data_IF_609144116949
#
_entry.id   IF_609144116949
#
_cell.length_a   1.000
_cell.length_b   1.000
_cell.length_c   1.000
_cell.angle_alpha   90.00
_cell.angle_beta   90.00
_cell.angle_gamma   90.00
#
_symmetry.space_group_name_H-M   'P 1'
#
loop_
_entity.id
_entity.type
_entity.pdbx_description
1 polymer ?
#
# COMPACT_ATOMS: atom_id res chain seq x y z
N UNK A 1 20.12 -9.90 4.23
CA UNK A 1 18.34 -9.90 4.58
C UNK A 1 17.70 -9.36 3.54
N UNK A 2 16.92 -9.83 2.80
CA UNK A 2 15.62 -9.33 1.97
C UNK A 2 14.38 -10.35 1.78
N UNK A 3 13.33 -9.97 1.74
CA UNK A 3 12.14 -10.71 1.40
C UNK A 3 11.91 -11.89 0.58
N UNK A 4 13.19 -11.96 -0.29
CA UNK A 4 13.53 -13.15 -1.15
C UNK A 4 14.21 -14.30 -0.21
N UNK A 5 14.48 -14.09 1.49
CA UNK A 5 14.96 -15.02 1.96
C UNK A 5 13.59 -15.35 3.06
N UNK A 6 13.09 -14.37 3.44
CA UNK A 6 12.61 -14.55 4.76
C UNK A 6 11.19 -14.65 4.46
N UNK A 7 10.72 -14.02 3.32
CA UNK A 7 9.30 -14.92 2.71
C UNK A 7 8.72 -15.50 2.06
N UNK A 8 9.13 -16.88 2.15
CA UNK A 8 8.83 -17.71 1.54
C UNK A 8 7.23 -18.94 1.90
N UNK A 9 7.01 -18.93 1.07
CA UNK A 9 5.62 -19.45 0.86
C UNK A 9 4.12 -18.44 1.30
N UNK A 10 3.39 -19.06 1.44
CA UNK A 10 1.80 -18.75 1.52
C UNK A 10 1.02 -17.72 2.87
N UNK A 11 1.44 -18.19 3.58
CA UNK A 11 1.62 -16.91 4.81
C UNK A 11 2.70 -15.29 4.63
N UNK A 12 3.41 -16.11 4.57
CA UNK A 12 4.22 -14.93 3.62
C UNK A 12 3.62 -13.75 2.94
N UNK A 13 2.83 -14.69 1.46
CA UNK A 13 2.47 -13.85 0.38
C UNK A 13 1.54 -12.79 1.09
N UNK A 14 0.67 -13.59 1.74
CA UNK A 14 -0.52 -12.79 2.11
C UNK A 14 -0.05 -11.99 3.39
N UNK A 15 1.18 -12.23 4.26
CA UNK A 15 1.26 -10.88 5.23
C UNK A 15 1.94 -9.81 4.45
N UNK A 16 2.76 -10.08 3.11
CA UNK A 16 2.88 -8.71 2.12
C UNK A 16 1.55 -8.14 1.73
N UNK A 17 0.83 -9.07 1.26
CA UNK A 17 -0.83 -8.16 0.57
C UNK A 17 -1.20 -7.33 1.90
N UNK A 18 -1.53 -7.62 2.89
CA UNK A 18 -1.58 -7.02 4.14
C UNK A 18 -0.81 -5.38 4.63
N UNK A 19 0.37 -5.97 4.29
CA UNK A 19 1.59 -4.63 4.18
C UNK A 19 1.30 -3.92 3.66
N UNK A 20 1.06 -4.25 2.06
CA UNK A 20 0.66 -2.90 1.19
C UNK A 20 -0.73 -2.51 1.23
N UNK A 21 -1.75 -3.30 1.57
CA UNK A 21 -2.66 -2.34 1.47
C UNK A 21 -3.02 -1.05 2.88
N UNK A 22 -2.13 -1.53 3.55
CA UNK A 22 -1.93 -1.08 5.31
C UNK A 22 -1.45 0.62 4.48
N UNK A 23 -0.78 0.13 3.94
CA UNK A 23 0.26 1.52 3.12
C UNK A 23 -0.78 2.76 2.34
N UNK A 24 -1.42 1.95 1.52
CA UNK A 24 -2.60 2.30 0.72
C UNK A 24 -3.72 3.09 1.56
N UNK A 25 -3.72 2.38 3.08
CA UNK A 25 -4.79 3.04 3.66
C UNK A 25 -3.89 4.14 4.65
N UNK A 26 -2.55 4.49 4.82
CA UNK A 26 -1.60 5.46 5.15
C UNK A 26 -1.60 6.20 4.77
N UNK A 27 -1.51 6.17 3.13
CA UNK A 27 -1.40 7.14 2.42
C UNK A 27 -2.52 8.20 2.22
N UNK A 28 -4.12 7.43 2.11
CA UNK A 28 -5.00 8.15 2.36
C UNK A 28 -5.25 8.86 3.40
N UNK A 29 -4.98 8.11 4.79
CA UNK A 29 -5.07 8.93 6.10
C UNK A 29 -3.89 10.77 5.96
N UNK A 30 -2.67 9.47 5.67
CA UNK A 30 -1.73 11.20 5.34
C UNK A 30 -2.45 12.24 4.58
N UNK A 31 -3.15 11.78 3.12
CA UNK A 31 -4.07 13.08 2.46
C UNK A 31 -4.68 14.02 3.67
N UNK A 32 -5.83 12.96 4.13
CA UNK A 32 -7.02 13.36 5.05
C UNK A 32 -5.78 14.41 5.90
N UNK A 33 -5.23 14.32 6.83
CA UNK A 33 -4.35 14.86 7.76
C UNK A 33 -3.79 16.03 7.56
N UNK A 34 -3.63 15.93 5.90
CA UNK A 34 -2.65 17.45 5.34
C UNK A 34 -3.64 18.36 4.63
N UNK A 35 -4.95 17.88 4.21
CA UNK A 35 -6.13 18.55 3.81
C UNK A 35 -6.73 19.30 5.10
N UNK A 36 -6.39 18.85 6.30
CA UNK A 36 -6.67 19.73 7.89
C UNK A 36 -6.23 20.09 7.73
N UNK A 37 -4.44 19.80 8.00
CA UNK A 37 -3.50 21.08 8.10
C UNK A 37 -3.93 22.48 7.50
N UNK A 38 -3.69 22.36 6.02
CA UNK A 38 -3.66 23.37 5.48
C UNK A 38 -5.24 24.31 5.86
N UNK A 39 -6.01 23.63 5.75
CA UNK A 39 -8.05 24.15 6.00
C UNK A 39 -7.02 24.94 7.28
N UNK A 40 -6.62 24.66 8.76
CA UNK A 40 -6.50 24.84 9.67
C UNK A 40 -5.31 26.18 9.53
N UNK A 41 -4.24 26.03 8.64
CA UNK A 41 -3.72 27.03 8.36
C UNK A 41 -4.21 28.46 7.80
N UNK A 42 -4.93 27.73 6.67
CA UNK A 42 -5.83 29.25 6.39
C UNK A 42 -6.83 29.51 7.27
N UNK A 43 -7.21 28.84 8.07
CA UNK A 43 -8.17 30.00 9.08
C UNK A 43 -7.20 30.42 10.06
N UNK A 44 -6.28 29.84 10.27
CA UNK A 44 -5.15 30.71 11.72
C UNK A 44 -4.85 31.89 10.52
N UNK A 45 -4.63 31.80 9.58
CA UNK A 45 -3.92 33.37 9.07
C UNK A 45 -5.07 34.19 8.50
N UNK A 46 -6.34 34.11 8.12
CA UNK A 46 -7.21 34.77 8.39
C UNK A 46 -7.45 35.41 9.97
N UNK A 47 -7.29 34.51 10.77
CA UNK A 47 -8.07 35.46 12.05
C UNK A 47 -6.44 36.29 12.64
N UNK A 48 -5.16 35.70 12.03
CA UNK A 48 -4.04 36.54 12.68
C UNK A 48 -4.05 37.68 11.45
N UNK A 49 -5.04 37.95 10.66
CA UNK A 49 -4.94 39.18 9.58
C UNK A 49 -5.89 40.24 10.44
N UNK A 50 -7.27 39.22 10.85
CA UNK A 50 -7.98 40.35 11.61
C UNK A 50 -7.82 40.88 12.71
N UNK A 51 -6.61 39.64 13.45
CA UNK A 51 -5.96 40.76 14.43
C UNK A 51 -5.00 41.91 14.07
N UNK A 52 -4.16 41.59 13.18
CA UNK A 52 -3.38 43.05 12.60
C UNK A 52 -4.46 44.14 12.39
N UNK A 53 -5.47 43.62 11.58
CA UNK A 53 -6.54 45.56 11.05
C UNK A 53 -7.14 45.71 12.26
N UNK A 54 -7.29 44.85 13.17
CA UNK A 54 -7.73 45.75 14.84
C UNK A 54 -6.99 46.38 15.22
N UNK A 55 -5.88 45.73 15.47
CA UNK A 55 -4.29 46.22 16.13
C UNK A 55 -4.17 47.96 15.31
N UNK A 56 -4.09 47.79 13.88
CA UNK A 56 -3.71 48.70 13.10
C UNK A 56 -4.92 50.20 13.86
N UNK A 57 -5.96 49.85 14.13
CA UNK A 57 -6.83 51.13 14.34
C UNK A 57 -6.75 51.46 15.82
N UNK A 58 -5.69 51.03 16.83
CA UNK A 58 -5.56 51.68 17.66
C UNK A 58 -4.44 52.44 17.72
N UNK A 59 -3.59 52.80 16.37
CA UNK A 59 -3.10 54.20 16.25
C UNK A 59 -4.10 55.60 15.67
N UNK A 60 -5.30 55.78 16.20
CA UNK A 60 -5.89 56.39 16.07
C UNK A 60 -6.09 57.56 17.23
N UNK A 61 -5.69 56.68 18.90
CA UNK A 61 -5.35 57.48 19.71
C UNK A 61 -4.52 58.77 19.99
N UNK A 62 -4.38 60.01 20.19
CA UNK A 62 -3.78 61.49 19.92
C UNK A 62 -2.88 61.68 20.94
N UNK A 63 -2.86 60.89 22.29
CA UNK A 63 -1.60 60.57 22.78
C UNK A 63 -0.22 59.81 23.02
N UNK A 64 -0.26 59.04 21.59
CA UNK A 64 0.63 58.14 21.30
C UNK A 64 1.28 58.48 19.77
N UNK A 65 0.87 59.69 19.18
CA UNK A 65 1.53 60.02 17.68
C UNK A 65 2.46 60.76 17.75
N UNK A 66 3.67 59.98 16.88
CA UNK A 66 4.42 60.17 16.82
C UNK A 66 6.02 59.41 17.96
N UNK A 67 5.38 58.46 18.87
CA UNK A 67 5.56 58.38 19.59
C UNK A 67 6.96 56.93 19.14
N UNK A 68 8.07 56.64 19.84
CA UNK A 68 8.60 55.65 19.83
C UNK A 68 7.66 54.20 19.90
N UNK A 69 6.68 54.25 20.70
CA UNK A 69 5.99 52.91 20.67
C UNK A 69 5.42 52.90 20.00
N UNK A 70 4.35 53.92 19.21
CA UNK A 70 3.16 53.73 18.28
C UNK A 70 3.92 53.21 16.65
N UNK A 71 5.26 53.65 16.77
CA UNK A 71 5.80 53.34 15.52
C UNK A 71 6.27 51.64 16.00
N UNK A 72 6.85 50.96 17.10
CA UNK A 72 7.04 49.34 17.30
C UNK A 72 6.08 49.13 17.27
N UNK A 73 5.14 49.52 17.45
CA UNK A 73 3.89 48.46 17.58
C UNK A 73 3.25 48.65 16.23
N UNK A 74 3.72 49.83 14.81
CA UNK A 74 3.45 49.84 13.82
C UNK A 74 4.01 48.56 13.25
N UNK A 75 5.38 48.73 13.47
CA UNK A 75 6.51 47.31 12.83
C UNK A 75 5.80 45.97 13.34
N UNK A 76 5.85 45.97 14.60
CA UNK A 76 4.87 44.45 15.06
C UNK A 76 3.84 43.82 14.18
N UNK A 77 3.10 44.93 13.87
CA UNK A 77 1.49 44.85 13.53
C UNK A 77 2.06 43.90 11.87
N UNK A 78 2.67 45.20 10.91
CA UNK A 78 3.37 44.78 9.49
C UNK A 78 3.85 43.33 10.08
N UNK A 79 4.31 43.13 10.79
CA UNK A 79 5.40 41.73 10.86
C UNK A 79 4.60 40.91 10.84
N UNK A 80 3.36 41.07 11.54
CA UNK A 80 2.23 40.16 12.25
C UNK A 80 1.42 39.67 10.76
N UNK A 81 0.88 41.11 9.69
CA UNK A 81 0.40 40.83 8.60
C UNK A 81 1.22 39.81 7.71
N UNK A 82 2.81 39.97 7.62
CA UNK A 82 3.45 39.32 6.59
C UNK A 82 3.60 37.75 6.91
N UNK A 83 3.63 37.95 8.74
CA UNK A 83 3.76 35.92 9.15
C UNK A 83 2.14 35.72 8.48
N UNK A 84 1.13 36.39 8.73
CA UNK A 84 -0.29 35.58 7.72
C UNK A 84 -0.12 35.04 7.04
N UNK A 85 0.48 36.46 5.77
CA UNK A 85 0.55 36.04 4.13
C UNK A 85 1.48 34.25 3.82
N UNK A 86 2.34 34.45 4.85
CA UNK A 86 3.41 33.86 4.61
C UNK A 86 2.54 32.10 4.95
N UNK A 87 1.54 31.93 6.52
CA UNK A 87 1.42 31.15 6.47
C UNK A 87 0.26 30.38 5.91
N UNK A 88 -0.79 31.45 5.44
CA UNK A 88 -1.39 31.46 3.82
C UNK A 88 -0.74 30.45 2.62
N UNK A 89 0.15 31.29 2.13
CA UNK A 89 0.98 30.63 1.37
C UNK A 89 1.44 29.61 1.24
N UNK A 90 2.12 28.93 2.17
CA UNK A 90 2.84 27.87 2.70
C UNK A 90 1.61 26.80 2.85
N UNK A 91 0.21 27.65 3.52
CA UNK A 91 -1.22 26.24 3.26
C UNK A 91 -1.20 25.53 1.82
N UNK A 92 -1.40 26.93 0.93
CA UNK A 92 -1.53 26.79 -0.60
C UNK A 92 -0.66 25.68 -0.75
N UNK A 93 0.63 26.26 -0.50
CA UNK A 93 1.64 25.11 -1.65
C UNK A 93 1.26 23.26 -0.93
N UNK A 94 1.21 23.62 0.50
CA UNK A 94 1.12 22.17 1.11
C UNK A 94 0.18 21.40 0.23
N UNK A 95 -0.74 22.39 0.08
CA UNK A 95 -2.23 21.35 -0.28
C UNK A 95 -1.91 21.54 -2.20
N UNK A 96 -1.17 21.77 -2.34
CA UNK A 96 -0.87 21.88 -4.04
C UNK A 96 0.17 20.82 -4.39
N UNK A 97 1.20 20.83 -3.69
CA UNK A 97 2.84 19.82 -3.74
C UNK A 97 2.26 18.70 -3.43
N UNK A 98 1.88 18.61 -1.89
CA UNK A 98 1.60 17.33 -1.32
C UNK A 98 0.78 16.35 -1.52
N UNK A 99 -0.49 17.57 -2.62
CA UNK A 99 -1.95 16.34 -2.94
C UNK A 99 -1.29 15.53 -4.37
N UNK A 100 -0.64 16.11 -5.10
CA UNK A 100 -0.01 15.29 -6.07
C UNK A 100 0.85 14.44 -6.14
N UNK A 101 1.97 14.83 -4.80
CA UNK A 101 2.55 13.38 -4.91
C UNK A 101 2.04 12.74 -4.44
N UNK A 102 0.86 12.93 -3.72
CA UNK A 102 0.22 11.48 -2.71
C UNK A 102 -0.84 10.66 -3.72
N UNK A 103 -1.10 11.27 -4.56
CA UNK A 103 -2.09 10.79 -5.54
C UNK A 103 -1.40 9.75 -6.20
N UNK A 104 -0.39 10.62 -6.97
CA UNK A 104 0.63 9.07 -7.85
C UNK A 104 1.12 8.93 -7.03
N UNK A 105 1.79 8.43 -5.72
CA UNK A 105 2.03 7.01 -5.29
C UNK A 105 1.24 6.20 -4.72
N UNK A 106 0.03 6.55 -4.44
CA UNK A 106 -1.20 6.14 -3.85
C UNK A 106 -1.81 5.08 -5.16
N UNK A 107 -1.63 5.99 -6.62
CA UNK A 107 -1.86 4.99 -8.09
C UNK A 107 -1.05 4.49 -8.09
N UNK A 108 0.76 4.44 -8.29
CA UNK A 108 1.71 3.46 -8.54
C UNK A 108 1.82 2.26 -7.62
N UNK A 109 1.51 2.77 -6.10
CA UNK A 109 1.55 2.08 -5.17
C UNK A 109 0.51 0.72 -4.98
N UNK A 110 -0.90 1.10 -5.65
CA UNK A 110 -1.93 0.14 -6.43
C UNK A 110 -1.54 -0.52 -7.39
N UNK A 111 -0.94 -0.19 -8.20
CA UNK A 111 -0.50 -0.69 -9.67
C UNK A 111 0.06 -2.13 -9.27
N UNK A 112 1.63 -1.28 -8.81
CA UNK A 112 2.76 -2.43 -8.37
C UNK A 112 2.08 -3.88 -7.75
N UNK A 113 0.81 -3.46 -6.70
CA UNK A 113 0.23 -4.43 -5.50
C UNK A 113 -0.47 -5.30 -6.69
N UNK A 114 -0.70 -4.63 -7.34
CA UNK A 114 -2.02 -5.50 -8.59
C UNK A 114 -0.91 -6.21 -9.20
N UNK A 115 0.12 -5.36 -9.92
CA UNK A 115 1.27 -6.52 -10.51
C UNK A 115 1.74 -7.60 -9.70
N UNK A 116 2.23 -7.46 -8.57
CA UNK A 116 2.33 -8.50 -7.49
C UNK A 116 1.92 -9.91 -7.64
N UNK A 117 0.55 -9.24 -7.54
CA UNK A 117 -1.05 -10.18 -7.27
C UNK A 117 -0.68 -11.33 -8.63
N UNK A 118 -0.52 -10.71 -9.38
CA UNK A 118 -0.60 -11.09 -10.56
C UNK A 118 0.11 -12.31 -11.38
N UNK A 119 1.50 -11.97 -11.34
CA UNK A 119 2.72 -12.66 -11.02
C UNK A 119 3.27 -13.63 -10.03
N UNK A 120 2.53 -13.43 -8.77
CA UNK A 120 2.51 -14.05 -7.89
C UNK A 120 1.54 -15.44 -8.26
N UNK A 121 0.12 -15.48 -8.60
CA UNK A 121 -0.56 -15.80 -9.17
C UNK A 121 -0.33 -17.08 -10.55
N UNK A 122 0.09 -16.35 -11.32
CA UNK A 122 1.02 -17.01 -12.83
C UNK A 122 2.30 -18.16 -12.30
N UNK A 123 3.33 -17.64 -11.18
CA UNK A 123 4.53 -18.81 -10.97
C UNK A 123 3.22 -19.72 -10.07
N UNK A 124 2.39 -19.64 -9.05
CA UNK A 124 1.72 -20.15 -8.30
C UNK A 124 0.94 -21.41 -9.17
N UNK A 125 0.41 -20.89 -10.55
CA UNK A 125 -0.39 -22.30 -11.36
C UNK A 125 0.64 -22.56 -11.99
N UNK A 126 1.92 -22.15 -12.13
CA UNK A 126 2.67 -23.36 -13.38
C UNK A 126 3.39 -24.06 -12.33
N UNK A 127 3.68 -23.48 -11.07
CA UNK A 127 4.15 -24.42 -9.86
C UNK A 127 3.23 -25.62 -9.58
N UNK A 128 1.89 -25.35 -9.69
CA UNK A 128 1.20 -26.74 -9.36
C UNK A 128 0.79 -27.17 -10.54
N UNK A 129 0.82 -26.75 -11.88
CA UNK A 129 0.55 -27.91 -12.66
C UNK A 129 1.99 -29.12 -13.49
N UNK A 130 3.46 -28.53 -12.93
CA UNK A 130 4.59 -28.98 -12.84
C UNK A 130 4.94 -29.71 -11.91
N UNK A 131 4.35 -29.72 -10.21
CA UNK A 131 4.30 -30.71 -9.46
C UNK A 131 2.89 -31.64 -9.80
N UNK A 132 2.49 -31.65 -10.21
CA UNK A 132 0.92 -32.02 -10.74
C UNK A 132 1.51 -33.36 -11.45
N UNK A 133 2.45 -32.91 -12.86
CA UNK A 133 2.61 -33.46 -13.98
C UNK A 133 4.02 -35.02 -12.97
N UNK A 134 4.98 -34.03 -12.38
CA UNK A 134 5.85 -35.02 -11.74
C UNK A 134 5.12 -35.96 -10.76
N UNK A 135 3.66 -35.98 -9.88
CA UNK A 135 3.65 -36.88 -9.26
C UNK A 135 3.13 -38.05 -10.48
N UNK A 136 2.23 -37.48 -11.30
CA UNK A 136 1.58 -38.81 -12.15
C UNK A 136 2.80 -39.27 -12.67
N UNK A 137 3.78 -39.05 -13.27
CA UNK A 137 4.86 -39.52 -14.06
C UNK A 137 5.68 -40.31 -12.73
N UNK A 138 5.50 -40.15 -11.46
CA UNK A 138 6.02 -40.78 -10.46
C UNK A 138 4.77 -41.73 -10.27
N UNK A 139 3.85 -41.60 -10.15
CA UNK A 139 2.63 -42.69 -10.22
C UNK A 139 2.41 -43.94 -11.60
N UNK A 140 2.67 -43.49 -12.62
CA UNK A 140 2.93 -43.92 -13.89
C UNK A 140 4.46 -44.86 -13.82
N UNK A 141 5.13 -44.53 -13.42
CA UNK A 141 6.40 -45.14 -13.50
C UNK A 141 6.86 -46.08 -12.14
N UNK A 142 6.24 -46.03 -11.25
CA UNK A 142 6.47 -46.91 -10.06
C UNK A 142 5.01 -47.91 -10.30
N UNK A 143 4.14 -47.67 -11.36
CA UNK A 143 3.26 -48.86 -11.95
C UNK A 143 3.44 -50.02 -12.92
N UNK A 144 4.67 -49.00 -13.71
CA UNK A 144 5.57 -49.92 -14.82
C UNK A 144 6.59 -50.58 -14.11
N UNK A 145 7.57 -49.98 -13.14
CA UNK A 145 8.23 -51.40 -12.04
C UNK A 145 7.63 -51.96 -11.12
N UNK A 146 6.59 -52.39 -10.85
CA UNK A 146 5.54 -53.33 -10.06
C UNK A 146 4.80 -54.00 -10.72
N UNK A 147 4.70 -54.10 -11.84
CA UNK A 147 3.76 -54.86 -13.16
C UNK A 147 4.28 -55.52 -13.61
N UNK A 148 5.31 -55.83 -13.95
CA UNK A 148 6.43 -57.52 -14.15
C UNK A 148 6.54 -57.84 -12.90
N UNK A 149 7.30 -57.31 -11.69
CA UNK A 149 7.05 -58.20 -10.46
C UNK A 149 6.06 -58.58 -9.96
N UNK A 150 5.01 -58.51 -10.21
CA UNK A 150 3.88 -58.77 -9.98
C UNK A 150 3.46 -60.41 -10.56
N UNK A 151 3.15 -59.88 -12.01
CA UNK A 151 3.47 -61.04 -12.68
C UNK A 151 4.37 -62.51 -13.03
N UNK A 152 5.31 -62.06 -11.85
CA UNK A 152 6.77 -63.43 -12.36
C UNK A 152 5.65 -64.06 -10.61
N UNK A 153 5.12 -62.78 -9.57
CA UNK A 153 5.04 -63.79 -8.26
C UNK A 153 3.21 -64.40 -8.18
N UNK A 154 2.28 -63.60 -9.56
CA UNK A 154 1.04 -64.01 -9.06
C UNK A 154 0.56 -65.01 -10.54
N UNK A 155 1.02 -64.75 -11.54
CA UNK A 155 1.08 -65.24 -13.29
C UNK A 155 0.25 -64.75 -13.45
N UNK A 156 0.08 -64.37 -15.28
CA UNK A 156 -0.05 -63.47 -16.20
C UNK A 156 -1.98 -63.49 -15.85
N UNK A 157 -2.81 -64.39 -14.98
CA UNK A 157 -4.39 -63.87 -15.33
C UNK A 157 -4.41 -63.67 -14.12
N UNK A 158 -4.06 -63.71 -12.67
CA UNK A 158 -4.07 -62.90 -11.48
C UNK A 158 -3.82 -61.04 -11.44
N UNK A 159 -2.89 -61.20 -12.61
CA UNK A 159 -2.57 -59.34 -12.38
C UNK A 159 -3.33 -58.91 -13.67
N UNK A 160 -4.37 -59.42 -14.61
CA UNK A 160 -5.38 -58.75 -14.97
C UNK A 160 -6.02 -58.83 -13.99
N UNK A 161 -6.78 -59.41 -13.76
CA UNK A 161 -7.75 -58.94 -12.87
C UNK A 161 -7.43 -58.11 -11.92
N UNK A 162 -6.27 -57.65 -11.29
CA UNK A 162 -6.06 -57.00 -9.93
C UNK A 162 -6.26 -55.87 -11.06
N UNK A 163 -5.05 -55.05 -12.15
CA UNK A 163 -4.91 -54.13 -13.22
C UNK A 163 -6.87 -53.96 -13.59
N UNK A 164 -7.35 -54.75 -14.03
CA UNK A 164 -8.81 -54.14 -14.38
C UNK A 164 -9.91 -53.86 -12.85
N UNK A 165 -9.25 -54.16 -11.71
CA UNK A 165 -10.22 -53.72 -10.64
C UNK A 165 -9.39 -52.40 -10.26
N UNK A 166 -8.07 -51.98 -10.31
CA UNK A 166 -7.38 -50.82 -10.14
C UNK A 166 -8.17 -50.01 -11.13
N UNK A 167 -8.17 -50.02 -12.31
CA UNK A 167 -8.52 -49.08 -13.14
C UNK A 167 -9.95 -48.77 -13.40
N UNK A 168 -10.89 -49.92 -13.11
CA UNK A 168 -12.42 -49.65 -12.78
C UNK A 168 -12.70 -48.16 -11.73
N UNK A 169 -11.60 -48.84 -10.59
CA UNK A 169 -11.55 -47.86 -9.31
C UNK A 169 -11.62 -46.14 -9.52
N UNK A 170 -10.40 -46.21 -10.66
CA UNK A 170 -10.01 -44.43 -11.24
C UNK A 170 -11.09 -43.86 -11.98
N UNK A 171 -11.50 -44.97 -12.39
CA UNK A 171 -12.72 -43.56 -13.55
C UNK A 171 -14.29 -43.76 -12.77
N UNK A 172 -13.95 -43.98 -11.46
CA UNK A 172 -15.45 -43.61 -10.85
C UNK A 172 -15.38 -42.63 -9.59
N UNK A 173 -14.14 -42.14 -9.72
CA UNK A 173 -13.82 -40.81 -8.28
C UNK A 173 -13.50 -39.63 -9.31
#
# INVERSE_FOLDING_TARGET
MGFSSALQGRAAHDALLNRQEAELKLLETMKRCLVQKAKCDREYAVSLAAVTQQGLKIDRSDDLQGSHIMRAWRSFMEELEHTAKQIRTNAEQLETACHEKLVSLYQEKRRVRKQYQEEHTKIATQFSHVSMGRKQAAFINSKLLILPLLNVLLGSECVLIITSTVFFFNETL
#
